data_IF_252401675775
#
_entry.id   IF_252401675775
#
_cell.length_a   1.000
_cell.length_b   1.000
_cell.length_c   1.000
_cell.angle_alpha   90.00
_cell.angle_beta   90.00
_cell.angle_gamma   90.00
#
_symmetry.space_group_name_H-M   'P 1'
#
loop_
_entity.id
_entity.type
_entity.pdbx_description
1 polymer ?
#
# COMPACT_ATOMS: atom_id res chain seq x y z
N UNK A 1 -53.07 35.14 -28.75
CA UNK A 1 -51.89 35.40 -28.43
C UNK A 1 -50.94 35.12 -27.00
N UNK A 2 -51.90 34.77 -25.82
CA UNK A 2 -51.50 34.23 -24.70
C UNK A 2 -51.05 32.94 -24.19
N UNK A 3 -51.37 32.11 -25.40
CA UNK A 3 -51.55 30.47 -25.01
C UNK A 3 -50.08 29.98 -25.62
N UNK A 4 -49.35 30.85 -26.30
CA UNK A 4 -48.00 30.42 -27.49
C UNK A 4 -46.62 31.09 -26.62
N UNK A 5 -46.98 31.67 -25.41
CA UNK A 5 -45.80 32.28 -24.28
C UNK A 5 -45.50 31.25 -23.39
N UNK A 6 -46.92 30.44 -23.40
CA UNK A 6 -46.62 29.34 -21.97
C UNK A 6 -45.90 27.94 -22.55
N UNK A 7 -45.93 27.94 -23.78
CA UNK A 7 -45.24 26.61 -24.61
C UNK A 7 -43.50 26.48 -24.56
N UNK A 8 -43.33 27.70 -24.47
CA UNK A 8 -41.77 28.58 -24.55
C UNK A 8 -40.93 28.16 -23.26
N UNK A 9 -41.52 27.97 -22.06
CA UNK A 9 -40.87 27.77 -21.01
C UNK A 9 -40.54 26.57 -20.33
N UNK A 10 -41.75 25.49 -20.68
CA UNK A 10 -41.38 24.11 -20.21
C UNK A 10 -40.36 23.60 -20.61
N UNK A 11 -39.71 23.96 -21.95
CA UNK A 11 -38.40 23.07 -22.58
C UNK A 11 -36.93 23.45 -21.39
N UNK A 12 -37.07 24.34 -20.76
CA UNK A 12 -35.75 24.87 -19.85
C UNK A 12 -35.55 24.02 -18.56
N UNK A 13 -37.10 23.60 -18.47
CA UNK A 13 -36.96 22.67 -16.97
C UNK A 13 -36.24 21.40 -16.65
N UNK A 14 -36.19 21.13 -17.71
CA UNK A 14 -35.79 19.37 -18.30
C UNK A 14 -34.04 19.29 -18.00
N UNK A 15 -33.74 20.48 -18.19
CA UNK A 15 -31.83 19.98 -18.49
C UNK A 15 -31.07 20.44 -17.24
N UNK A 16 -32.00 20.20 -16.14
CA UNK A 16 -31.32 20.25 -14.41
C UNK A 16 -31.02 18.98 -13.66
N UNK A 17 -31.52 18.10 -14.58
CA UNK A 17 -31.41 16.60 -14.10
C UNK A 17 -30.19 15.60 -13.60
N UNK A 18 -28.84 16.27 -14.49
CA UNK A 18 -27.85 15.59 -14.72
C UNK A 18 -26.70 15.56 -14.10
N UNK A 19 -26.92 16.16 -13.11
CA UNK A 19 -25.81 17.01 -11.91
C UNK A 19 -25.66 15.53 -11.03
N UNK A 20 -25.66 13.48 -11.07
CA UNK A 20 -25.27 13.22 -10.14
C UNK A 20 -23.79 13.26 -9.53
N UNK A 21 -23.83 13.11 -8.38
CA UNK A 21 -22.28 13.39 -8.00
C UNK A 21 -21.93 12.24 -8.29
N UNK A 22 -20.49 12.87 -8.76
CA UNK A 22 -19.83 11.72 -9.21
C UNK A 22 -18.99 10.44 -7.50
N UNK A 23 -19.52 10.02 -7.52
CA UNK A 23 -18.89 8.96 -6.56
C UNK A 23 -17.67 8.73 -7.05
N UNK A 24 -16.54 9.10 -6.63
CA UNK A 24 -15.24 8.97 -6.59
C UNK A 24 -15.12 7.84 -6.14
N UNK A 25 -15.56 6.61 -6.45
CA UNK A 25 -15.21 5.11 -6.47
C UNK A 25 -13.58 5.50 -6.32
N UNK A 26 -13.13 5.29 -5.09
CA UNK A 26 -11.36 5.13 -4.85
C UNK A 26 -11.61 3.77 -4.58
N UNK A 27 -10.94 3.41 -5.71
CA UNK A 27 -10.71 1.98 -5.99
C UNK A 27 -8.85 1.65 -5.31
N UNK A 28 -9.11 0.88 -4.50
CA UNK A 28 -7.84 0.37 -4.29
C UNK A 28 -6.70 0.27 -5.64
N UNK A 29 -5.11 1.45 -5.47
CA UNK A 29 -4.33 1.36 -6.59
C UNK A 29 -3.03 0.10 -6.08
N UNK A 30 -2.60 -0.35 -7.12
CA UNK A 30 -1.15 -1.56 -6.87
C UNK A 30 -0.62 -0.30 -6.53
N UNK A 31 0.60 -0.67 -5.39
CA UNK A 31 1.77 -0.15 -4.85
C UNK A 31 2.67 -1.26 -4.54
N UNK A 32 4.27 -0.47 -4.96
CA UNK A 32 5.42 -1.49 -4.47
C UNK A 32 6.49 -0.85 -3.91
N UNK A 33 6.70 -1.75 -2.84
CA UNK A 33 8.34 -0.88 -2.21
C UNK A 33 9.44 -1.85 -2.45
N UNK A 34 10.62 -1.95 -2.52
CA UNK A 34 11.78 -2.55 -2.75
C UNK A 34 12.55 -2.30 -1.66
N UNK A 35 13.45 -3.30 -1.14
CA UNK A 35 14.43 -3.04 -0.29
C UNK A 35 15.72 -4.07 -0.75
N UNK A 36 16.73 -3.47 -0.20
CA UNK A 36 17.73 -3.98 -0.39
C UNK A 36 18.76 -4.38 0.44
N UNK A 37 18.01 -4.58 1.62
CA UNK A 37 19.25 -4.65 3.30
C UNK A 37 18.48 -6.10 3.90
N UNK A 38 17.93 -6.76 3.26
CA UNK A 38 17.02 -7.83 3.84
C UNK A 38 17.25 -9.32 2.82
N UNK A 39 18.09 -9.96 3.63
CA UNK A 39 18.40 -11.38 3.14
C UNK A 39 19.34 -11.22 2.02
N UNK A 40 20.21 -10.34 1.89
CA UNK A 40 21.40 -10.26 0.79
C UNK A 40 20.67 -10.23 -0.43
N UNK A 41 19.28 -9.64 -0.68
CA UNK A 41 18.58 -9.86 -2.42
C UNK A 41 17.72 -8.75 -2.42
N UNK A 42 17.10 -8.62 -3.51
CA UNK A 42 15.86 -7.24 -3.66
C UNK A 42 14.61 -8.00 -3.19
N UNK A 43 14.20 -7.61 -2.26
CA UNK A 43 13.06 -8.06 -1.38
C UNK A 43 11.89 -6.68 -1.93
N UNK A 44 10.68 -7.23 -3.16
CA UNK A 44 10.16 -6.66 -3.34
C UNK A 44 8.53 -6.54 -2.47
N UNK A 45 8.12 -5.74 -1.75
CA UNK A 45 6.31 -6.13 -1.16
C UNK A 45 5.29 -5.52 -2.39
N UNK A 46 4.62 -5.90 -2.52
CA UNK A 46 3.62 -5.59 -3.36
C UNK A 46 2.22 -5.54 -3.02
N UNK A 47 1.20 -4.81 -2.91
CA UNK A 47 0.11 -4.67 -2.62
C UNK A 47 -0.81 -3.66 -3.01
N UNK A 48 -2.32 -3.33 -2.47
CA UNK A 48 -3.25 -2.37 -2.61
C UNK A 48 -3.77 -1.90 -1.22
N UNK A 49 -3.80 -0.55 -2.08
CA UNK A 49 -3.82 0.31 -0.31
C UNK A 49 -4.98 1.31 -1.20
N UNK A 50 -5.69 2.05 -0.31
CA UNK A 50 -6.42 3.65 -0.80
C UNK A 50 -5.48 4.59 -1.29
N UNK A 51 -4.67 4.82 -0.30
CA UNK A 51 -3.38 5.81 -1.13
C UNK A 51 -1.90 5.66 -0.93
N UNK A 52 -1.02 5.96 -1.13
CA UNK A 52 0.55 5.63 -1.01
C UNK A 52 0.75 5.84 0.36
N UNK A 53 0.37 6.53 0.79
CA UNK A 53 0.81 6.87 2.38
C UNK A 53 0.36 5.55 3.00
N UNK A 54 -0.67 4.87 3.23
CA UNK A 54 -1.45 3.65 3.62
C UNK A 54 -0.46 2.49 3.35
N UNK A 55 0.19 2.71 1.79
CA UNK A 55 0.79 1.15 1.12
C UNK A 55 2.09 1.63 2.21
N UNK A 56 2.87 2.75 2.27
CA UNK A 56 4.03 3.00 2.89
C UNK A 56 4.06 2.81 4.29
N UNK A 57 3.31 2.74 4.90
CA UNK A 57 3.08 2.36 6.42
C UNK A 57 2.92 1.02 6.55
N UNK A 58 2.97 0.25 5.88
CA UNK A 58 2.58 -1.27 5.68
C UNK A 58 3.60 -1.59 5.37
N UNK A 59 4.18 -0.99 4.12
CA UNK A 59 5.55 -2.07 3.52
C UNK A 59 6.27 -1.76 4.70
N UNK A 60 6.61 -0.29 5.60
CA UNK A 60 7.60 -0.31 6.31
C UNK A 60 7.35 -1.26 7.42
N UNK A 61 6.41 -1.67 8.28
CA UNK A 61 6.12 -2.55 9.19
C UNK A 61 6.36 -3.83 8.74
N UNK A 62 6.02 -4.01 6.98
CA UNK A 62 6.66 -5.81 7.03
C UNK A 62 8.01 -5.69 6.68
N UNK A 63 8.82 -4.45 6.52
CA UNK A 63 10.67 -4.57 6.52
C UNK A 63 10.91 -4.60 7.76
N UNK A 64 10.71 -4.14 8.62
CA UNK A 64 10.95 -3.81 10.23
C UNK A 64 10.86 -5.94 10.17
N UNK A 65 9.69 -6.34 10.25
CA UNK A 65 9.51 -7.87 10.32
C UNK A 65 10.54 -8.84 9.60
N UNK A 66 10.89 -8.12 8.35
CA UNK A 66 11.63 -9.02 7.64
C UNK A 66 13.19 -8.87 8.25
N UNK A 67 13.64 -7.31 8.64
CA UNK A 67 14.91 -7.34 9.10
C UNK A 67 15.23 -8.43 10.19
N UNK A 68 14.29 -8.13 10.79
CA UNK A 68 14.31 -8.79 12.46
C UNK A 68 14.76 -10.31 11.78
N UNK A 69 13.86 -11.45 10.99
CA UNK A 69 14.32 -12.38 10.73
C UNK A 69 15.36 -12.70 9.86
N UNK A 70 15.66 -11.76 9.38
CA UNK A 70 17.04 -11.23 8.54
C UNK A 70 18.24 -11.54 9.60
N UNK A 71 18.11 -11.06 10.59
CA UNK A 71 19.35 -11.02 11.89
C UNK A 71 19.18 -12.24 12.75
N UNK A 72 17.57 -13.11 12.86
CA UNK A 72 17.86 -14.24 13.28
C UNK A 72 18.33 -15.67 12.51
N UNK A 73 18.25 -15.33 11.16
CA UNK A 73 18.36 -16.63 10.04
C UNK A 73 20.31 -16.38 10.00
N UNK A 74 20.73 -14.85 10.03
CA UNK A 74 21.99 -15.21 9.26
C UNK A 74 23.00 -15.85 10.07
N UNK A 75 23.63 -16.17 9.11
CA UNK A 75 24.61 -17.57 9.38
C UNK A 75 26.23 -16.82 9.63
N UNK A 76 26.23 -15.23 9.14
CA UNK A 76 27.72 -14.71 8.83
C UNK A 76 27.57 -13.84 10.16
N UNK A 77 26.93 -12.89 10.24
CA UNK A 77 27.07 -11.62 11.27
C UNK A 77 26.47 -11.89 12.69
N UNK A 78 27.35 -11.18 13.55
CA UNK A 78 26.74 -11.11 14.65
C UNK A 78 26.15 -9.70 15.11
N UNK A 79 25.36 -9.88 15.62
CA UNK A 79 24.06 -8.45 16.14
C UNK A 79 24.22 -8.48 17.50
N UNK A 80 24.32 -7.10 18.13
CA UNK A 80 24.08 -6.70 19.40
C UNK A 80 22.82 -7.46 20.35
N UNK A 81 22.64 -8.33 21.07
CA UNK A 81 21.57 -8.74 21.86
C UNK A 81 20.81 -9.65 21.61
N UNK A 82 21.17 -10.10 19.80
CA UNK A 82 20.78 -11.05 19.66
C UNK A 82 21.65 -12.29 19.38
N UNK A 83 20.42 -13.59 19.25
CA UNK A 83 20.99 -15.00 19.24
C UNK A 83 20.81 -15.65 17.85
N UNK A 84 21.30 -15.28 16.49
CA UNK A 84 20.86 -16.26 15.56
C UNK A 84 21.39 -17.46 15.07
N UNK A 85 21.35 -17.81 14.08
CA UNK A 85 21.69 -19.36 13.52
C UNK A 85 23.48 -18.84 13.50
N UNK A 86 24.07 -18.20 13.21
CA UNK A 86 25.55 -17.90 13.51
C UNK A 86 25.81 -18.56 15.21
N UNK A 87 25.12 -18.07 15.96
CA UNK A 87 25.45 -17.59 17.33
C UNK A 87 25.30 -19.58 17.37
N UNK A 88 24.07 -20.33 17.24
CA UNK A 88 24.11 -21.61 16.95
C UNK A 88 24.85 -22.26 16.65
N UNK A 89 25.30 -21.86 15.18
CA UNK A 89 26.25 -22.75 14.33
C UNK A 89 28.02 -22.46 15.28
N UNK A 90 28.36 -21.70 15.57
CA UNK A 90 29.26 -21.44 16.52
C UNK A 90 30.05 -21.87 17.62
N UNK A 91 28.32 -22.39 18.38
CA UNK A 91 28.14 -23.12 19.43
C UNK A 91 27.93 -24.59 19.78
N UNK A 92 27.59 -25.33 18.39
CA UNK A 92 27.58 -26.62 17.97
C UNK A 92 28.35 -27.56 17.91
N UNK A 93 28.74 -28.76 18.89
CA UNK A 93 29.45 -29.54 18.88
C UNK A 93 30.82 -29.11 20.16
N UNK A 94 29.98 -28.21 20.83
CA UNK A 94 31.41 -27.40 21.85
C UNK A 94 31.00 -28.85 23.34
#
# INVERSE_FOLDING_TARGET
MRLRLLSLLLPCLLLTACAAPEEVETRPKQYQATFLDVFDTVTTVMGYAESQEVFTETAEMAHDLLLEYHQLYDIYNDYEGIHNLKTVNDQAGI
#
